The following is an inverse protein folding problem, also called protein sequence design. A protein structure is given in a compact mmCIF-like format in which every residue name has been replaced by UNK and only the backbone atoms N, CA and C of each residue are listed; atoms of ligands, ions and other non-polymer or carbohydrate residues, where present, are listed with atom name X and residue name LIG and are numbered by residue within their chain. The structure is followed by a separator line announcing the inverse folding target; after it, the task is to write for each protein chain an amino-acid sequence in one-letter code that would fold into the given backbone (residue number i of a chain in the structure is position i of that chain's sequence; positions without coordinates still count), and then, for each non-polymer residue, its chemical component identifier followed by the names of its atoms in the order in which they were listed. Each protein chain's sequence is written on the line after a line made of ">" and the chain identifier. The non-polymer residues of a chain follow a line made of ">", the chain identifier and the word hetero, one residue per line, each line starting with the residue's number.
data_IF_023039781727
#
_entry.id   IF_023039781727
#
_cell.length_a   1.000
_cell.length_b   1.000
_cell.length_c   1.000
_cell.angle_alpha   90.00
_cell.angle_beta   90.00
_cell.angle_gamma   90.00
#
_symmetry.space_group_name_H-M   'P 1'
#
loop_
_entity.id
_entity.type
_entity.pdbx_description
1 polymer ?
#
# COMPACT_ATOMS: atom_id res chain seq x y z
N UNK A 1 3.18 -8.07 -12.95
CA UNK A 1 1.66 -8.24 -13.29
C UNK A 1 0.67 -8.42 -12.01
N UNK A 2 -0.27 -8.19 -12.07
CA UNK A 2 -1.21 -8.10 -10.93
C UNK A 2 -2.45 -8.48 -11.31
N UNK A 3 -3.27 -9.49 -10.85
CA UNK A 3 -4.07 -10.34 -11.13
C UNK A 3 -5.67 -9.39 -10.01
N UNK A 4 -6.45 -8.74 -10.20
CA UNK A 4 -7.73 -8.38 -9.68
C UNK A 4 -8.70 -8.77 -10.92
N UNK A 5 -9.97 -9.75 -9.89
CA UNK A 5 -10.93 -9.80 -10.51
C UNK A 5 -12.38 -8.96 -10.06
N UNK A 6 -13.28 -8.70 -10.42
CA UNK A 6 -14.47 -8.26 -10.22
C UNK A 6 -15.80 -9.29 -9.53
N UNK A 7 -15.41 -10.65 -9.64
CA UNK A 7 -15.99 -11.38 -9.14
C UNK A 7 -16.83 -11.89 -8.00
N UNK A 8 -18.30 -11.88 -7.76
CA UNK A 8 -19.06 -11.63 -6.65
C UNK A 8 -20.18 -11.36 -6.56
N UNK A 9 -21.30 -11.67 -5.86
CA UNK A 9 -22.61 -11.10 -5.77
C UNK A 9 -22.72 -10.01 -4.90
N UNK A 10 -24.22 -9.59 -5.55
CA UNK A 10 -24.70 -8.16 -5.06
C UNK A 10 -25.50 -8.64 -3.74
N UNK A 11 -26.29 -9.59 -3.49
CA UNK A 11 -27.03 -10.01 -2.60
C UNK A 11 -26.36 -11.57 -2.10
N UNK A 12 -27.47 -11.80 -1.10
CA UNK A 12 -27.56 -13.09 -0.83
C UNK A 12 -27.03 -14.38 -1.51
N UNK A 13 -25.80 -14.84 -1.16
CA UNK A 13 -25.00 -15.40 -1.94
C UNK A 13 -25.13 -17.36 -1.14
N UNK A 14 -25.59 -18.40 -2.09
CA UNK A 14 -25.90 -19.30 -1.66
C UNK A 14 -24.73 -20.20 -0.88
N UNK A 15 -23.93 -20.38 -2.36
CA UNK A 15 -23.05 -21.09 -2.57
C UNK A 15 -21.53 -20.21 -3.16
N UNK A 16 -21.07 -20.26 -1.49
CA UNK A 16 -19.38 -19.16 -1.65
C UNK A 16 -18.82 -20.84 -2.01
N UNK A 17 -18.76 -21.87 -1.85
CA UNK A 17 -17.53 -22.29 -2.34
C UNK A 17 -17.46 -22.53 -3.92
N UNK A 18 -18.23 -23.02 -4.44
CA UNK A 18 -18.02 -23.59 -5.89
C UNK A 18 -17.12 -22.54 -7.03
N UNK A 19 -17.87 -21.44 -6.61
CA UNK A 19 -17.05 -19.71 -7.42
C UNK A 19 -15.64 -19.99 -7.29
N UNK A 20 -15.10 -20.06 -5.83
CA UNK A 20 -14.06 -19.77 -5.45
C UNK A 20 -12.64 -21.05 -5.95
N UNK A 21 -13.65 -22.44 -6.45
CA UNK A 21 -13.00 -23.67 -6.38
C UNK A 21 -13.09 -23.48 -7.91
N UNK A 22 -13.48 -22.95 -8.67
CA UNK A 22 -13.26 -22.41 -9.73
C UNK A 22 -11.95 -21.57 -10.29
N UNK A 23 -12.01 -20.36 -9.28
CA UNK A 23 -11.30 -19.67 -9.09
C UNK A 23 -9.69 -20.31 -8.84
N UNK A 24 -9.85 -21.23 -8.10
CA UNK A 24 -8.62 -21.81 -7.40
C UNK A 24 -8.08 -23.06 -9.01
N UNK A 25 -9.09 -22.97 -9.31
CA UNK A 25 -8.40 -23.81 -10.78
C UNK A 25 -8.07 -22.80 -11.98
N UNK A 26 -9.05 -22.16 -12.17
CA UNK A 26 -8.41 -20.88 -13.40
C UNK A 26 -6.61 -20.12 -12.94
N UNK A 27 -6.75 -19.81 -11.54
CA UNK A 27 -5.40 -19.19 -11.47
C UNK A 27 -4.24 -20.26 -11.56
N UNK A 28 -4.48 -21.52 -11.36
CA UNK A 28 -3.41 -22.67 -11.44
C UNK A 28 -2.91 -22.28 -12.65
N UNK A 29 -4.16 -22.82 -13.79
CA UNK A 29 -3.93 -23.00 -14.61
C UNK A 29 -3.31 -21.70 -15.88
N UNK A 30 -3.49 -20.17 -15.24
CA UNK A 30 -3.27 -18.92 -15.56
C UNK A 30 -1.49 -18.88 -15.35
N UNK A 31 -1.54 -19.04 -14.05
CA UNK A 31 -0.06 -18.97 -13.02
C UNK A 31 1.31 -19.89 -13.41
N UNK A 32 0.58 -21.17 -13.21
CA UNK A 32 1.10 -22.42 -13.01
C UNK A 32 1.90 -23.35 -14.64
N UNK A 33 0.27 -23.44 -15.03
CA UNK A 33 0.88 -24.13 -16.06
C UNK A 33 1.57 -23.56 -17.08
N UNK A 34 1.72 -21.95 -17.42
CA UNK A 34 2.65 -21.31 -18.18
C UNK A 34 4.27 -21.32 -17.63
N UNK A 35 4.24 -21.53 -16.64
CA UNK A 35 5.22 -22.05 -15.75
C UNK A 35 6.28 -20.58 -16.01
N UNK A 36 6.10 -19.38 -15.91
CA UNK A 36 6.80 -18.26 -15.26
C UNK A 36 8.18 -18.49 -15.17
N UNK A 37 9.17 -18.68 -16.35
CA UNK A 37 10.63 -19.32 -15.73
C UNK A 37 11.18 -18.11 -14.55
N UNK A 38 11.76 -19.27 -13.75
CA UNK A 38 12.00 -18.61 -12.54
C UNK A 38 13.43 -17.83 -12.72
N UNK A 39 14.32 -17.47 -13.90
CA UNK A 39 15.02 -16.48 -14.70
C UNK A 39 14.25 -15.35 -15.34
N UNK A 40 13.00 -15.22 -15.43
CA UNK A 40 11.99 -14.33 -16.22
C UNK A 40 11.80 -12.98 -14.78
N UNK A 41 11.47 -11.66 -15.60
CA UNK A 41 11.61 -10.52 -14.49
C UNK A 41 9.89 -10.58 -14.35
N UNK A 42 9.56 -11.28 -15.12
CA UNK A 42 7.96 -11.56 -14.87
C UNK A 42 7.59 -11.86 -13.80
N UNK A 43 6.17 -11.09 -12.61
CA UNK A 43 6.18 -11.69 -11.51
C UNK A 43 4.33 -11.42 -11.26
N UNK A 44 3.60 -12.40 -10.42
CA UNK A 44 1.82 -12.08 -10.49
C UNK A 44 2.06 -12.03 -9.45
N UNK A 45 1.15 -10.88 -8.81
CA UNK A 45 0.59 -10.30 -7.84
C UNK A 45 -0.77 -11.34 -7.59
N UNK A 46 -1.35 -11.41 -6.54
CA UNK A 46 -2.74 -11.44 -6.45
C UNK A 46 -3.30 -10.53 -5.92
N UNK A 47 -4.97 -9.91 -5.84
CA UNK A 47 -5.51 -8.76 -4.89
C UNK A 47 -6.69 -9.14 -4.62
N UNK A 48 -7.04 -9.35 -3.38
CA UNK A 48 -7.74 -9.72 -2.51
C UNK A 48 -8.87 -8.05 -3.05
N UNK A 49 -10.04 -7.91 -2.92
CA UNK A 49 -11.31 -6.89 -2.51
C UNK A 49 -12.32 -7.45 -1.27
N UNK A 50 -12.75 -7.15 -0.14
CA UNK A 50 -13.92 -6.73 0.38
C UNK A 50 -14.90 -6.97 -0.22
N UNK A 51 -15.56 -6.07 -1.28
CA UNK A 51 -16.91 -5.55 -2.22
C UNK A 51 -16.46 -4.42 -3.00
N UNK A 52 -17.27 -4.47 -3.82
CA UNK A 52 -17.62 -3.92 -5.28
C UNK A 52 -18.96 -3.58 -5.27
N UNK A 53 -19.42 -1.97 -5.71
CA UNK A 53 -20.53 -1.50 -5.91
C UNK A 53 -20.88 -2.48 -7.15
N UNK A 54 -21.92 -3.27 -6.96
CA UNK A 54 -22.82 -4.24 -7.86
C UNK A 54 -22.47 -5.36 -7.48
N UNK A 55 -21.22 -6.21 -6.66
CA UNK A 55 -20.74 -7.02 -6.06
C UNK A 55 -20.57 -7.09 -4.04
N UNK A 56 -21.84 -6.36 -3.47
CA UNK A 56 -21.81 -5.98 -2.23
C UNK A 56 -21.60 -7.45 -0.95
N UNK A 57 -22.32 -8.31 -1.00
CA UNK A 57 -22.44 -9.59 -0.62
C UNK A 57 -21.64 -10.54 -0.47
N UNK A 58 -20.73 -10.57 -1.71
CA UNK A 58 -19.87 -11.69 -1.60
C UNK A 58 -18.80 -10.99 -2.54
N UNK A 59 -17.85 -11.69 -1.98
CA UNK A 59 -16.17 -11.98 -3.26
C UNK A 59 -15.56 -12.99 -3.39
N UNK A 60 -15.56 -13.28 -4.53
CA UNK A 60 -15.16 -14.61 -4.36
C UNK A 60 -13.28 -14.63 -4.31
N UNK A 61 -12.24 -14.05 -4.68
CA UNK A 61 -11.42 -13.31 -4.12
C UNK A 61 -10.72 -12.75 -3.08
N UNK A 62 -11.49 -13.04 -1.98
CA UNK A 62 -11.25 -12.71 -0.77
C UNK A 62 -10.04 -12.66 0.01
N UNK A 63 -9.40 -11.83 0.61
CA UNK A 63 -8.55 -12.07 1.65
C UNK A 63 -7.85 -13.19 2.16
N UNK A 64 -8.24 -13.74 2.60
CA UNK A 64 -8.16 -14.75 2.93
C UNK A 64 -8.00 -16.10 2.14
N UNK A 65 -8.76 -16.27 0.87
CA UNK A 65 -8.48 -16.98 -0.11
C UNK A 65 -7.36 -16.43 -0.98
N UNK A 66 -7.08 -15.06 -1.19
CA UNK A 66 -5.35 -14.73 -1.97
C UNK A 66 -4.54 -15.07 -0.66
N UNK A 67 -4.49 -14.66 0.22
CA UNK A 67 -3.39 -15.11 1.02
C UNK A 67 -3.05 -16.81 1.13
N UNK A 68 -3.99 -17.83 1.50
CA UNK A 68 -3.83 -18.99 1.13
C UNK A 68 -3.08 -19.31 -0.40
N UNK A 69 -3.78 -18.78 -1.24
CA UNK A 69 -3.10 -18.90 -2.57
C UNK A 69 -1.82 -18.74 -2.78
N UNK A 70 -1.49 -17.52 -2.25
CA UNK A 70 -0.01 -16.68 -2.76
C UNK A 70 0.98 -17.35 -1.61
N UNK A 71 0.21 -17.87 -0.54
CA UNK A 71 1.43 -18.25 0.46
C UNK A 71 1.52 -19.92 -0.13
N UNK A 72 0.80 -20.89 -0.63
CA UNK A 72 0.69 -22.09 -0.96
C UNK A 72 1.64 -22.15 -2.80
N UNK A 73 1.11 -21.32 -3.45
CA UNK A 73 1.58 -20.88 -4.83
C UNK A 73 2.98 -19.71 -5.01
N UNK A 74 3.30 -19.51 -3.83
CA UNK A 74 4.24 -18.65 -3.94
C UNK A 74 4.42 -17.71 -4.78
N UNK A 75 3.20 -16.77 -4.94
CA UNK A 75 2.96 -15.68 -5.47
C UNK A 75 3.26 -14.31 -5.12
N UNK A 76 3.26 -13.45 -6.19
CA UNK A 76 3.52 -12.46 -4.71
C UNK A 76 1.75 -11.88 -4.23
N UNK A 77 1.97 -11.49 -3.40
CA UNK A 77 0.00 -10.80 -2.95
C UNK A 77 0.09 -9.38 -3.33
N UNK A 78 -0.91 -9.09 -3.31
CA UNK A 78 -1.17 -7.59 -3.47
C UNK A 78 -2.17 -7.31 -2.37
N UNK A 79 -1.37 -6.01 -1.75
CA UNK A 79 -2.66 -5.12 -0.72
C UNK A 79 -3.08 -4.11 -1.17
N UNK A 80 -4.33 -3.62 -1.16
CA UNK A 80 -4.40 -2.69 -1.49
C UNK A 80 -5.38 -1.74 -0.28
N UNK A 81 -5.16 -0.58 -0.04
CA UNK A 81 -5.43 0.42 1.27
C UNK A 81 -6.74 0.32 1.53
N UNK A 82 -7.46 0.54 0.21
CA UNK A 82 -8.88 0.70 0.22
C UNK A 82 -9.78 -0.97 0.09
N UNK A 83 -9.02 -1.62 0.63
CA UNK A 83 -10.24 -3.30 -0.07
C UNK A 83 -10.75 -4.04 1.21
N UNK A 84 -10.00 -3.15 2.09
CA UNK A 84 -10.21 -4.05 3.44
C UNK A 84 -11.61 -3.80 4.10
N UNK A 85 -12.10 -4.07 4.90
CA UNK A 85 -13.47 -3.55 6.23
C UNK A 85 -12.74 -2.20 6.90
N UNK A 86 -13.87 -1.47 7.56
CA UNK A 86 -13.39 -0.55 8.18
C UNK A 86 -12.70 -0.87 9.11
N UNK A 87 -12.00 0.41 9.51
CA UNK A 87 -10.46 0.30 10.46
C UNK A 87 -9.63 -0.63 9.84
N UNK A 88 -9.55 -1.60 9.41
CA UNK A 88 -8.77 -2.45 8.64
C UNK A 88 -7.33 -2.21 7.84
N UNK A 89 -6.54 -2.23 8.60
CA UNK A 89 -4.91 -1.22 7.88
C UNK A 89 -4.20 -2.47 7.15
N UNK A 90 -3.57 -2.45 5.92
CA UNK A 90 -2.45 -2.82 5.34
C UNK A 90 -1.14 -2.90 5.71
N UNK A 91 -0.84 -1.77 6.78
CA UNK A 91 0.36 -1.42 7.50
C UNK A 91 1.01 -2.55 8.65
N UNK A 92 -0.50 -3.00 9.03
CA UNK A 92 -0.20 -4.03 10.12
C UNK A 92 0.49 -5.70 9.33
N UNK A 93 -0.39 -5.99 8.00
CA UNK A 93 -0.41 -7.02 7.27
C UNK A 93 1.34 -7.01 6.79
N UNK A 94 1.69 -6.17 6.40
CA UNK A 94 2.86 -5.84 5.68
C UNK A 94 3.90 -7.02 6.15
N UNK A 95 3.62 -6.98 7.66
CA UNK A 95 5.11 -7.76 8.80
C UNK A 95 5.15 -9.54 8.60
N UNK A 96 3.52 -9.65 8.78
CA UNK A 96 3.19 -11.18 9.18
C UNK A 96 2.67 -11.76 7.43
N UNK A 97 2.03 -11.08 6.06
CA UNK A 97 2.05 -11.83 5.01
C UNK A 97 4.03 -12.08 4.62
N UNK A 98 4.72 -11.36 4.81
CA UNK A 98 6.36 -11.26 4.45
C UNK A 98 6.85 -12.54 5.10
N UNK A 99 6.35 -13.46 6.36
CA UNK A 99 6.41 -14.45 6.51
C UNK A 99 6.36 -15.39 5.76
N UNK A 100 5.18 -15.49 4.48
CA UNK A 100 4.74 -16.50 3.98
C UNK A 100 4.63 -16.68 2.86
N UNK A 101 5.09 -14.99 1.75
CA UNK A 101 4.87 -15.03 1.05
C UNK A 101 6.13 -14.33 -0.21
N UNK A 102 6.62 -14.63 -1.05
CA UNK A 102 7.98 -14.03 -1.09
C UNK A 102 7.99 -12.50 -1.44
N UNK A 103 7.11 -11.79 -1.93
CA UNK A 103 6.61 -10.84 -1.98
C UNK A 103 5.38 -9.98 -2.19
N UNK A 104 5.54 -8.69 -1.34
CA UNK A 104 3.83 -7.41 -1.90
C UNK A 104 3.80 -6.95 -2.74
N UNK A 105 3.07 -6.79 -3.57
CA UNK A 105 2.61 -5.52 -4.20
C UNK A 105 1.82 -4.47 -3.06
N UNK A 106 1.79 -3.33 -2.87
CA UNK A 106 1.02 -2.36 -2.47
C UNK A 106 0.66 -1.74 -3.28
N UNK A 107 -0.56 -1.40 -3.22
CA UNK A 107 -1.54 -0.43 -3.92
C UNK A 107 -1.86 0.49 -2.89
N UNK A 108 -1.28 1.73 -2.64
CA UNK A 108 -1.40 2.78 -1.70
C UNK A 108 -2.68 3.80 -2.25
N UNK A 109 -3.40 3.62 -2.19
CA UNK A 109 -5.20 4.14 -2.29
C UNK A 109 -5.88 4.87 -0.83
N UNK A 110 -6.34 5.83 -0.91
CA UNK A 110 -7.45 6.74 -0.08
C UNK A 110 -8.71 6.37 0.00
N UNK A 111 -9.30 4.97 0.76
CA UNK A 111 -10.78 4.90 1.38
C UNK A 111 -11.64 5.88 2.10
N UNK A 112 -12.63 6.37 1.27
CA UNK A 112 -13.75 7.43 2.01
C UNK A 112 -14.60 6.56 2.28
N UNK A 113 -14.84 5.98 3.23
CA UNK A 113 -15.87 4.56 3.96
C UNK A 113 -16.32 3.87 2.70
N UNK A 114 -15.92 3.98 1.08
CA UNK A 114 -15.64 2.69 0.81
C UNK A 114 -14.45 2.18 -0.26
N UNK A 115 -14.51 1.63 -0.98
CA UNK A 115 -13.03 1.60 -1.99
C UNK A 115 -13.25 2.86 -3.02
N UNK A 116 -13.22 3.95 -2.64
CA UNK A 116 -13.16 5.15 -2.88
C UNK A 116 -12.49 5.44 -4.54
N UNK A 117 -11.15 5.56 -4.15
CA UNK A 117 -10.14 5.68 -5.32
C UNK A 117 -9.99 7.31 -4.76
N UNK A 118 -9.69 7.42 -3.48
CA UNK A 118 -9.15 8.97 -3.57
C UNK A 118 -7.43 9.21 -3.63
N UNK A 119 -7.37 10.23 -3.99
CA UNK A 119 -5.57 10.20 -3.68
C UNK A 119 -5.44 10.56 -2.61
N UNK A 120 -4.14 9.43 -2.69
CA UNK A 120 -3.06 9.39 -1.88
C UNK A 120 -2.73 10.91 -0.59
N UNK A 121 -2.76 10.90 0.92
CA UNK A 121 -2.44 11.98 1.30
C UNK A 121 -1.10 11.69 2.39
N UNK A 122 -0.75 12.13 2.81
CA UNK A 122 0.52 12.17 3.88
C UNK A 122 -0.43 11.72 5.32
N UNK A 123 -0.99 11.17 5.24
CA UNK A 123 -2.24 10.52 6.48
C UNK A 123 -1.01 9.79 7.40
N UNK A 124 -1.86 9.62 8.76
CA UNK A 124 -1.78 8.14 9.51
C UNK A 124 -1.20 6.82 8.80
N UNK A 125 -2.18 6.00 7.85
CA UNK A 125 -1.88 4.98 7.20
C UNK A 125 -1.09 4.92 6.35
N UNK A 126 -0.90 5.87 5.51
CA UNK A 126 0.76 6.35 4.42
C UNK A 126 1.52 6.22 5.02
N UNK A 127 1.56 7.05 6.44
CA UNK A 127 3.03 7.17 7.03
C UNK A 127 3.26 5.61 7.70
N UNK A 128 2.26 5.05 7.84
CA UNK A 128 2.37 3.30 8.87
C UNK A 128 2.90 2.69 7.86
N UNK A 129 2.46 2.37 6.81
CA UNK A 129 2.75 1.58 5.36
C UNK A 129 4.32 1.85 5.02
N UNK A 130 4.81 3.26 4.94
CA UNK A 130 6.01 3.54 4.96
C UNK A 130 7.06 3.50 5.89
N UNK A 131 6.58 3.12 7.29
CA UNK A 131 7.14 2.76 8.49
C UNK A 131 7.77 1.47 8.24
N UNK A 132 6.66 0.54 7.98
CA UNK A 132 6.55 -0.98 8.24
C UNK A 132 7.59 -1.49 6.96
N UNK A 133 7.61 -0.78 6.19
CA UNK A 133 8.29 -1.32 4.80
C UNK A 133 10.22 -0.90 4.97
N UNK A 134 10.09 0.32 5.88
CA UNK A 134 11.86 0.54 5.68
C UNK A 134 12.10 0.10 7.20
N UNK A 135 11.59 0.03 8.23
CA UNK A 135 12.06 -1.03 9.62
C UNK A 135 12.48 -1.88 9.13
N UNK A 136 11.52 -2.62 8.48
CA UNK A 136 11.90 -4.21 8.40
C UNK A 136 13.20 -4.34 6.95
N UNK A 137 13.36 -3.20 6.51
CA UNK A 137 14.32 -3.23 5.07
C UNK A 137 13.97 -4.21 3.87
N UNK A 138 12.91 -3.78 3.53
CA UNK A 138 11.61 -4.10 2.39
C UNK A 138 11.56 -4.52 1.48
N UNK A 139 12.96 -3.12 0.87
CA UNK A 139 13.44 -2.43 0.07
C UNK A 139 12.94 -3.10 -2.00
N UNK A 140 13.72 -4.94 -1.33
CA UNK A 140 13.40 -5.69 -2.68
C UNK A 140 12.58 -6.77 -2.75
N UNK A 141 11.61 -6.38 -1.68
CA UNK A 141 10.28 -7.95 -1.25
C UNK A 141 9.07 -7.27 -1.46
N UNK A 142 8.76 -5.68 -1.34
CA UNK A 142 7.79 -4.95 -1.55
C UNK A 142 7.62 -4.01 -2.98
N UNK A 143 6.82 -4.10 -3.65
CA UNK A 143 6.26 -3.23 -4.81
C UNK A 143 5.49 -2.17 -4.03
N UNK A 144 5.73 -1.00 -4.69
CA UNK A 144 4.74 0.23 -4.43
C UNK A 144 4.37 0.55 -5.15
N UNK A 145 2.91 0.39 -5.47
CA UNK A 145 1.90 0.89 -6.85
C UNK A 145 0.87 2.38 -6.43
N UNK A 146 0.62 2.72 -7.07
CA UNK A 146 -0.63 3.63 -6.50
C UNK A 146 -1.77 3.27 -7.34
N UNK A 147 -2.99 3.17 -6.57
CA UNK A 147 -4.11 3.05 -7.12
C UNK A 147 -4.98 4.16 -6.53
N UNK A 148 -5.58 4.94 -7.71
CA UNK A 148 -6.43 5.59 -7.11
C UNK A 148 -6.79 6.85 -8.53
N UNK A 149 -8.13 6.91 -8.38
CA UNK A 149 -8.70 7.83 -9.65
C UNK A 149 -9.61 8.80 -8.79
N UNK A 150 -9.16 10.11 -9.08
CA UNK A 150 -10.14 11.19 -8.92
C UNK A 150 -9.99 12.38 -10.03
N UNK A 151 -11.27 12.10 -10.77
CA UNK A 151 -11.95 12.72 -12.07
C UNK A 151 -12.54 14.05 -11.61
N UNK A 152 -12.54 14.57 -10.20
CA UNK A 152 -13.00 15.26 -9.96
C UNK A 152 -12.16 16.58 -9.98
N UNK A 153 -11.04 16.65 -9.75
CA UNK A 153 -9.68 17.34 -9.82
C UNK A 153 -8.80 17.05 -11.23
N UNK A 154 -7.54 18.37 -11.41
CA UNK A 154 -6.82 18.00 -12.39
C UNK A 154 -6.21 16.87 -12.06
N UNK A 155 -5.98 15.68 -13.35
CA UNK A 155 -5.13 14.05 -12.87
C UNK A 155 -3.77 14.46 -12.88
N UNK A 156 -3.11 15.48 -13.25
CA UNK A 156 -2.04 16.25 -13.20
C UNK A 156 -1.34 16.02 -12.11
N UNK A 157 -1.99 16.70 -11.29
CA UNK A 157 -2.27 17.53 -9.77
C UNK A 157 -2.31 16.20 -8.89
N UNK A 158 -3.19 14.86 -8.98
CA UNK A 158 -3.98 14.06 -8.75
C UNK A 158 -2.60 13.53 -8.69
N UNK A 159 -1.57 12.80 -9.32
CA UNK A 159 -0.72 12.15 -9.48
C UNK A 159 0.66 12.49 -8.88
N UNK A 160 0.69 13.92 -9.28
CA UNK A 160 1.65 14.72 -8.54
C UNK A 160 1.63 14.57 -6.75
N UNK A 161 -0.14 14.69 -6.04
CA UNK A 161 -0.14 14.74 -4.76
C UNK A 161 0.23 13.37 -4.08
N UNK A 162 -0.29 12.83 -4.50
CA UNK A 162 -0.53 11.03 -4.27
C UNK A 162 1.25 10.65 -4.18
N UNK A 163 1.82 10.94 -5.31
CA UNK A 163 3.06 10.31 -5.67
C UNK A 163 4.38 10.75 -4.37
N UNK A 164 4.27 12.06 -4.48
CA UNK A 164 4.75 12.78 -3.51
C UNK A 164 4.66 12.50 -2.53
N UNK A 165 3.29 12.62 -1.91
CA UNK A 165 2.69 11.85 -0.57
C UNK A 165 3.62 10.80 0.12
N UNK A 166 3.06 9.52 -0.84
CA UNK A 166 4.26 8.40 -0.68
C UNK A 166 5.51 8.47 0.01
N UNK A 167 6.51 9.46 -1.52
CA UNK A 167 7.95 9.72 -1.20
C UNK A 167 8.14 10.41 0.23
N UNK A 168 7.50 11.13 0.74
CA UNK A 168 7.87 11.97 2.07
C UNK A 168 7.38 10.96 2.96
N UNK A 169 6.35 10.19 3.27
CA UNK A 169 6.02 9.12 4.38
C UNK A 169 7.66 8.32 4.22
N UNK A 170 7.74 7.51 3.06
CA UNK A 170 9.03 7.08 2.88
C UNK A 170 10.44 7.90 3.58
N UNK A 171 10.27 8.52 3.74
CA UNK A 171 11.40 9.80 3.88
C UNK A 171 10.69 10.06 5.42
N UNK A 172 10.24 10.18 5.54
CA UNK A 172 9.79 10.27 7.18
C UNK A 172 10.39 9.23 7.88
N UNK A 173 9.78 7.34 7.45
CA UNK A 173 10.38 6.37 7.80
C UNK A 173 11.88 6.25 8.14
N UNK A 174 12.73 6.72 6.68
CA UNK A 174 14.30 6.90 6.44
C UNK A 174 14.55 7.71 7.67
N UNK A 175 14.39 8.56 8.32
CA UNK A 175 14.35 9.51 9.15
C UNK A 175 14.29 9.21 10.52
N UNK A 176 13.54 8.08 10.80
CA UNK A 176 12.99 7.74 12.08
C UNK A 176 14.57 7.00 13.06
N UNK A 177 14.61 7.40 13.79
CA UNK A 177 15.55 6.47 14.56
C UNK A 177 15.10 4.99 14.92
N UNK A 178 15.10 4.45 14.33
CA UNK A 178 14.26 3.10 14.43
C UNK A 178 15.37 2.07 15.56
N UNK A 179 16.42 2.01 15.98
CA UNK A 179 16.76 1.20 16.40
C UNK A 179 16.80 1.56 18.31
N UNK A 180 16.71 2.83 18.23
CA UNK A 180 16.62 3.50 19.78
C UNK A 180 14.91 3.08 19.78
N UNK A 181 14.51 3.33 18.98
CA UNK A 181 12.85 2.79 19.60
C UNK A 181 12.76 1.50 19.82
N UNK A 182 13.27 0.56 18.85
CA UNK A 182 13.63 -0.83 19.16
C UNK A 182 14.13 -1.37 20.49
N UNK A 183 15.24 -0.89 20.82
CA UNK A 183 15.50 -1.00 22.05
C UNK A 183 14.53 -0.19 23.29
N UNK A 184 13.77 0.75 23.04
CA UNK A 184 12.87 1.28 23.93
C UNK A 184 11.98 -0.05 23.96
N UNK A 185 11.46 -0.66 23.10
CA UNK A 185 10.30 -1.55 23.16
C UNK A 185 10.86 -2.28 23.64
N UNK A 186 12.32 -3.16 23.45
CA UNK A 186 12.52 -4.23 23.98
C UNK A 186 12.96 -4.32 25.40
N UNK A 187 12.88 -3.12 26.22
CA UNK A 187 13.42 -2.74 27.45
C UNK A 187 12.25 -2.16 27.90
N UNK A 188 10.94 -2.27 27.33
CA UNK A 188 9.75 -2.01 27.77
C UNK A 188 9.61 -0.96 28.71
N UNK A 189 10.36 0.23 28.46
CA UNK A 189 10.43 1.69 27.92
C UNK A 189 9.48 2.14 27.19
N UNK A 190 7.92 1.80 27.49
CA UNK A 190 7.12 2.09 26.70
C UNK A 190 6.53 3.43 26.54
N UNK A 191 6.52 4.33 27.62
CA UNK A 191 6.41 6.08 27.72
C UNK A 191 7.39 6.84 27.11
N UNK A 192 8.99 6.03 26.66
CA UNK A 192 10.09 6.85 26.37
C UNK A 192 10.10 6.55 24.60
N UNK A 193 9.24 5.49 24.43
CA UNK A 193 8.88 4.94 23.13
C UNK A 193 7.96 5.81 22.62
N UNK A 194 7.08 5.95 23.09
CA UNK A 194 5.89 6.82 22.60
C UNK A 194 5.83 7.92 22.37
N UNK A 195 6.63 9.07 23.55
CA UNK A 195 7.17 10.10 23.52
C UNK A 195 8.29 10.41 22.28
N UNK A 196 8.95 9.32 22.07
CA UNK A 196 10.58 9.66 21.35
C UNK A 196 9.87 9.64 19.89
N UNK A 197 8.60 8.74 19.50
CA UNK A 197 8.04 8.71 18.68
C UNK A 197 7.08 9.55 17.94
N UNK A 198 6.31 10.08 19.36
CA UNK A 198 5.50 11.77 18.92
C UNK A 198 6.46 12.70 18.78
N UNK A 199 7.86 12.73 19.26
CA UNK A 199 9.17 13.87 18.81
C UNK A 199 9.72 13.58 17.36
N UNK A 200 9.26 12.40 17.07
CA UNK A 200 9.93 12.41 15.29
C UNK A 200 9.09 12.44 14.55
N UNK A 201 7.76 12.69 14.90
CA UNK A 201 6.42 13.40 13.99
C UNK A 201 6.91 14.66 13.57
N UNK A 202 7.78 15.86 14.49
CA UNK A 202 7.80 16.48 14.21
C UNK A 202 9.80 16.81 14.52
N UNK A 203 10.45 16.12 13.68
CA UNK A 203 11.95 15.62 13.23
C UNK A 203 12.82 16.88 14.06
N UNK A 204 11.95 18.55 13.57
CA UNK A 204 13.08 19.66 13.56
C UNK A 204 12.53 20.12 14.58
N UNK A 205 12.91 20.21 15.77
CA UNK A 205 13.64 21.22 16.80
C UNK A 205 14.40 22.21 16.33
N UNK A 206 14.07 23.38 15.19
CA UNK A 206 15.16 24.05 14.93
C UNK A 206 15.35 24.62 13.41
N UNK A 207 14.66 23.48 12.50
CA UNK A 207 14.28 24.18 11.19
C UNK A 207 13.13 23.51 10.81
N UNK A 208 12.68 24.42 9.90
CA UNK A 208 11.40 23.54 9.48
C UNK A 208 11.50 22.33 8.92
N UNK A 209 10.62 21.60 9.04
CA UNK A 209 10.57 19.62 8.17
C UNK A 209 10.35 20.30 6.84
N UNK A 210 9.83 20.81 6.34
CA UNK A 210 10.30 21.54 4.68
C UNK A 210 11.60 21.44 4.33
N UNK A 211 12.69 21.60 5.04
CA UNK A 211 14.05 21.85 4.65
C UNK A 211 14.46 20.83 4.18
N UNK A 212 14.62 19.43 4.39
CA UNK A 212 14.69 18.28 4.04
C UNK A 212 14.44 17.98 3.11
N UNK A 213 12.42 17.86 2.63
CA UNK A 213 11.86 17.47 1.73
C UNK A 213 12.18 18.82 0.55
N UNK A 214 12.32 19.45 1.04
CA UNK A 214 12.60 20.83 -0.62
C UNK A 214 14.19 20.04 -0.97
N UNK A 215 15.22 20.22 0.14
CA UNK A 215 16.75 19.67 -0.18
C UNK A 215 16.72 18.02 -1.30
N UNK A 216 15.93 17.53 -0.66
CA UNK A 216 15.35 16.06 -1.97
C UNK A 216 14.43 16.67 -3.05
N UNK A 217 14.00 17.55 -3.26
CA UNK A 217 13.26 17.76 -4.05
C UNK A 217 14.16 18.75 -5.41
N UNK A 218 14.78 19.84 -4.04
CA UNK A 218 15.70 20.77 -5.44
C UNK A 218 16.94 19.65 -5.65
N UNK A 219 17.83 18.95 -5.06
CA UNK A 219 18.55 18.24 -5.93
C UNK A 219 18.20 17.30 -6.90
N UNK A 220 16.98 16.78 -7.09
CA UNK A 220 16.43 15.98 -8.29
C UNK A 220 15.71 16.62 -9.75
N UNK A 221 16.03 18.84 -9.24
CA UNK A 221 15.26 19.31 -10.17
C UNK A 221 14.11 19.37 -10.53
N UNK A 222 13.20 19.12 -9.43
CA UNK A 222 11.93 18.73 -8.97
C UNK A 222 11.10 20.62 -8.53
N UNK A 223 10.23 21.06 -8.71
CA UNK A 223 9.61 22.19 -8.27
C UNK A 223 9.14 21.51 -6.88
N UNK A 224 9.47 22.63 -6.00
CA UNK A 224 8.79 22.86 -4.50
C UNK A 224 7.66 23.24 -4.21
N UNK A 225 6.77 23.24 -3.20
CA UNK A 225 5.74 23.85 -3.03
C UNK A 225 4.94 24.40 -3.25
N UNK A 226 3.72 25.91 -3.44
CA UNK A 226 3.34 26.27 -4.30
C UNK A 226 3.61 26.49 -5.41
N UNK A 227 4.81 26.39 -5.75
CA UNK A 227 5.52 26.43 -7.06
C UNK A 227 4.94 25.50 -8.14
N UNK A 228 4.86 24.11 -7.80
CA UNK A 228 4.16 23.20 -8.07
C UNK A 228 3.14 22.84 -8.68
N UNK A 229 2.05 23.97 -7.79
CA UNK A 229 0.51 24.34 -8.00
C UNK A 229 0.68 25.14 -9.01
N UNK A 230 1.48 26.07 -8.55
CA UNK A 230 1.47 27.34 -10.27
C UNK A 230 1.75 26.94 -11.82
N UNK A 231 2.87 25.91 -11.52
CA UNK A 231 2.76 24.80 -12.89
C UNK A 231 1.70 24.39 -13.51
N UNK A 232 0.77 23.83 -12.38
CA UNK A 232 -0.26 22.52 -12.88
C UNK A 232 -1.48 23.98 -13.28
N UNK A 233 -1.90 24.78 -13.00
CA UNK A 233 -2.47 26.01 -13.40
C UNK A 233 -2.43 27.10 -14.63
N UNK A 234 -0.95 26.27 -15.13
CA UNK A 234 -0.75 27.45 -16.84
C UNK A 234 -0.96 26.44 -17.63
N UNK A 235 -1.96 25.52 -17.66
CA UNK A 235 -2.27 24.75 -18.97
C UNK A 235 -3.26 24.03 -18.47
N UNK A 236 -4.73 24.69 -18.85
CA UNK A 236 -6.07 24.30 -19.34
C UNK A 236 -6.71 25.55 -19.66
#
# INVERSE_FOLDING_TARGET
>A
MNIWIPDGMKDITVDRLAPRQRLLEALDEVIIAKKFDPGTPHRCGVESKLFGIGAESYTVGSNEFYMGYAASRQTALCLDAGHFHPTEVISDKISAAMLYVPRLLLHVSRPVRWDSDHVVLLDDETQAIASEIVRHNLFDRVHIGLDFFDASINRIAAWVIGTRNMKKALLRALLEPTDQLRQLEASGDYTARVWRYWKSKNPCRGRPSGKCIVSVTTRRQAVSGWKACGHMKKRF
#
